data_IF_588281856679
#
_entry.id   IF_588281856679
#
_cell.length_a   1.000
_cell.length_b   1.000
_cell.length_c   1.000
_cell.angle_alpha   90.00
_cell.angle_beta   90.00
_cell.angle_gamma   90.00
#
_symmetry.space_group_name_H-M   'P 1'
#
loop_
_entity.id
_entity.type
_entity.pdbx_description
1 polymer ?
#
# COMPACT_ATOMS: atom_id res chain seq x y z
N UNK A 1 39.04 -39.92 -86.18
CA UNK A 1 39.72 -39.50 -84.90
C UNK A 1 38.59 -39.31 -84.04
N UNK A 2 37.53 -39.77 -83.87
CA UNK A 2 36.07 -39.85 -82.54
C UNK A 2 35.98 -40.62 -81.60
N UNK A 3 36.63 -41.66 -81.67
CA UNK A 3 36.20 -43.20 -80.56
C UNK A 3 37.13 -42.42 -79.00
N UNK A 4 38.47 -42.21 -79.44
CA UNK A 4 39.28 -42.52 -78.50
C UNK A 4 39.11 -40.62 -77.19
N UNK A 5 38.08 -39.72 -78.12
CA UNK A 5 38.13 -38.52 -77.44
C UNK A 5 36.48 -38.82 -76.24
N UNK A 6 35.74 -39.59 -77.17
CA UNK A 6 34.67 -40.30 -76.48
C UNK A 6 34.66 -41.05 -74.81
N UNK A 7 35.20 -41.99 -75.30
CA UNK A 7 35.91 -42.50 -74.20
C UNK A 7 36.53 -42.15 -72.98
N UNK A 8 37.26 -41.07 -73.37
CA UNK A 8 37.78 -40.20 -72.29
C UNK A 8 37.32 -39.61 -71.49
N UNK A 9 36.02 -39.11 -72.42
CA UNK A 9 35.06 -38.18 -71.33
C UNK A 9 34.29 -38.93 -71.10
N UNK A 10 33.48 -40.11 -71.11
CA UNK A 10 33.08 -41.06 -70.55
C UNK A 10 34.00 -41.66 -69.25
N UNK A 11 35.08 -41.74 -69.33
CA UNK A 11 36.06 -42.51 -68.44
C UNK A 11 36.32 -41.06 -67.30
N UNK A 12 36.10 -39.97 -67.43
CA UNK A 12 35.98 -38.66 -66.43
C UNK A 12 34.90 -38.23 -66.20
N UNK A 13 34.11 -39.02 -66.75
CA UNK A 13 32.48 -38.27 -66.11
C UNK A 13 32.43 -39.31 -64.94
N UNK A 14 32.09 -40.70 -65.21
CA UNK A 14 32.36 -41.52 -64.50
C UNK A 14 33.30 -42.03 -62.78
N UNK A 15 34.63 -40.79 -63.43
CA UNK A 15 35.67 -40.72 -62.45
C UNK A 15 35.00 -39.28 -61.25
N UNK A 16 33.94 -38.52 -61.91
CA UNK A 16 33.79 -37.46 -61.22
C UNK A 16 32.22 -38.12 -60.63
N UNK A 17 31.17 -38.74 -61.13
CA UNK A 17 30.30 -39.48 -60.71
C UNK A 17 30.51 -40.43 -58.91
N UNK A 18 31.57 -41.30 -59.39
CA UNK A 18 32.50 -41.87 -58.13
C UNK A 18 32.96 -40.95 -56.90
N UNK A 19 33.73 -39.71 -57.23
CA UNK A 19 34.50 -39.02 -56.15
C UNK A 19 32.67 -38.10 -55.75
N UNK A 20 31.70 -38.05 -56.12
CA UNK A 20 30.57 -37.89 -55.53
C UNK A 20 29.46 -38.58 -54.83
N UNK A 21 30.05 -40.03 -55.18
CA UNK A 21 29.35 -41.15 -54.41
C UNK A 21 30.19 -41.17 -52.98
N UNK A 22 31.68 -41.25 -52.94
CA UNK A 22 32.52 -41.09 -52.24
C UNK A 22 32.86 -40.18 -51.16
N UNK A 23 31.73 -39.18 -51.33
CA UNK A 23 31.88 -37.67 -50.71
C UNK A 23 31.01 -38.21 -49.17
N UNK A 24 31.40 -37.95 -48.15
CA UNK A 24 30.41 -38.42 -46.79
C UNK A 24 29.92 -37.43 -47.12
N UNK A 25 28.37 -37.75 -46.29
CA UNK A 25 27.41 -36.79 -46.73
C UNK A 25 27.84 -35.26 -45.35
N UNK A 26 27.36 -34.47 -46.10
CA UNK A 26 28.09 -33.81 -45.30
C UNK A 26 27.63 -33.70 -43.67
N UNK A 27 28.51 -33.19 -42.78
CA UNK A 27 27.91 -33.32 -41.65
C UNK A 27 26.96 -32.19 -41.29
N UNK A 28 25.77 -32.61 -41.47
CA UNK A 28 25.02 -31.17 -40.51
C UNK A 28 25.29 -31.10 -38.82
N UNK A 29 26.29 -29.98 -38.74
CA UNK A 29 27.01 -29.72 -37.90
C UNK A 29 26.68 -28.51 -37.75
N UNK A 30 24.94 -28.36 -37.34
CA UNK A 30 24.53 -27.08 -37.14
C UNK A 30 22.75 -27.34 -36.82
N UNK A 31 22.57 -28.40 -36.18
CA UNK A 31 21.13 -28.11 -35.73
C UNK A 31 21.23 -28.69 -34.18
N UNK A 32 21.62 -27.52 -33.49
CA UNK A 32 22.25 -28.17 -32.12
C UNK A 32 22.98 -26.89 -31.20
N UNK A 33 23.03 -26.10 -31.90
CA UNK A 33 23.20 -24.19 -30.99
C UNK A 33 21.38 -23.86 -30.68
N UNK A 34 21.29 -24.43 -29.77
CA UNK A 34 19.95 -23.42 -29.16
C UNK A 34 20.13 -22.29 -29.12
N UNK A 35 19.97 -21.46 -30.38
CA UNK A 35 20.31 -20.04 -29.92
C UNK A 35 19.66 -19.55 -28.80
N UNK A 36 20.52 -18.82 -28.05
CA UNK A 36 20.04 -18.41 -27.03
C UNK A 36 19.21 -17.35 -26.86
N UNK A 37 17.92 -17.78 -26.13
CA UNK A 37 16.51 -17.04 -25.80
C UNK A 37 17.45 -15.40 -26.01
N UNK A 38 16.52 -14.20 -26.40
CA UNK A 38 16.58 -13.01 -26.34
C UNK A 38 16.09 -12.20 -24.52
N UNK A 39 16.61 -12.10 -24.22
CA UNK A 39 16.31 -11.13 -22.71
C UNK A 39 14.81 -10.68 -23.30
N UNK A 40 14.58 -10.07 -24.55
CA UNK A 40 13.06 -9.70 -24.34
C UNK A 40 11.92 -11.02 -25.08
N UNK A 41 12.20 -11.80 -25.16
CA UNK A 41 11.63 -13.24 -25.06
C UNK A 41 11.38 -13.94 -23.73
N UNK A 42 12.35 -13.25 -23.02
CA UNK A 42 12.38 -14.10 -21.70
C UNK A 42 11.27 -12.87 -20.87
N UNK A 43 11.73 -11.79 -21.07
CA UNK A 43 10.58 -10.84 -20.62
C UNK A 43 9.18 -11.10 -20.62
N UNK A 44 9.11 -11.44 -22.35
CA UNK A 44 7.59 -11.12 -22.43
C UNK A 44 6.64 -12.77 -21.96
N UNK A 45 7.57 -13.80 -21.84
CA UNK A 45 7.43 -14.94 -21.46
C UNK A 45 7.06 -15.10 -19.78
N UNK A 46 7.83 -14.20 -18.86
CA UNK A 46 7.26 -13.91 -17.98
C UNK A 46 5.79 -12.96 -17.12
N UNK A 47 5.73 -12.17 -18.49
CA UNK A 47 4.19 -11.37 -18.72
C UNK A 47 3.25 -12.48 -19.17
N UNK A 48 3.11 -13.24 -19.80
CA UNK A 48 2.48 -14.38 -20.34
C UNK A 48 2.31 -15.26 -19.29
N UNK A 49 3.37 -15.70 -18.39
CA UNK A 49 3.18 -16.61 -17.50
C UNK A 49 2.59 -15.99 -16.34
N UNK A 50 2.60 -15.06 -15.98
CA UNK A 50 1.50 -14.11 -14.92
C UNK A 50 0.08 -13.85 -15.19
N UNK A 51 0.21 -13.25 -16.69
CA UNK A 51 -1.41 -13.54 -16.87
C UNK A 51 -1.76 -14.45 -16.76
N UNK A 52 -1.54 -15.78 -17.31
CA UNK A 52 -2.24 -17.22 -17.18
C UNK A 52 -1.83 -16.87 -15.82
N UNK A 53 -1.53 -17.11 -14.64
CA UNK A 53 -1.76 -17.15 -13.38
C UNK A 53 -2.60 -16.60 -13.04
N UNK A 54 -3.06 -14.95 -13.13
CA UNK A 54 -4.12 -14.57 -12.99
C UNK A 54 -5.30 -15.03 -14.12
N UNK A 55 -5.04 -15.96 -14.65
CA UNK A 55 -6.53 -16.10 -15.34
C UNK A 55 -6.58 -17.38 -14.44
N UNK A 56 -6.05 -17.91 -13.62
CA UNK A 56 -6.21 -19.41 -12.85
C UNK A 56 -6.05 -20.67 -13.39
N UNK A 57 -4.26 -20.07 -14.39
CA UNK A 57 -3.38 -21.27 -14.57
C UNK A 57 -2.16 -21.25 -13.57
N UNK A 58 -2.58 -22.30 -12.41
CA UNK A 58 -1.63 -22.60 -11.61
C UNK A 58 -0.25 -23.30 -12.06
N UNK A 59 -0.08 -23.63 -13.50
CA UNK A 59 0.87 -24.82 -13.57
C UNK A 59 2.13 -23.58 -14.58
N UNK A 60 1.56 -22.38 -14.33
CA UNK A 60 2.19 -21.38 -16.01
C UNK A 60 3.08 -21.07 -14.72
N UNK A 61 3.78 -20.91 -13.47
CA UNK A 61 4.83 -20.80 -13.09
C UNK A 61 6.14 -21.65 -12.76
N UNK A 62 5.83 -22.89 -12.94
CA UNK A 62 6.44 -24.36 -13.26
C UNK A 62 6.73 -24.13 -14.89
N UNK A 63 5.79 -24.26 -15.64
CA UNK A 63 5.98 -24.10 -16.86
C UNK A 63 7.07 -23.23 -17.03
N UNK A 64 7.07 -21.84 -17.29
CA UNK A 64 7.80 -21.02 -17.52
C UNK A 64 9.55 -21.24 -16.96
N UNK A 65 9.29 -21.68 -15.30
CA UNK A 65 10.53 -22.15 -15.00
C UNK A 65 11.44 -23.38 -15.57
N UNK A 66 10.80 -24.14 -16.04
CA UNK A 66 11.33 -25.47 -17.10
C UNK A 66 11.24 -25.02 -18.61
N UNK A 67 10.93 -23.96 -19.46
CA UNK A 67 11.38 -23.54 -20.61
C UNK A 67 12.51 -22.81 -20.58
N UNK A 68 12.77 -22.47 -19.01
CA UNK A 68 14.04 -21.55 -18.99
C UNK A 68 14.94 -22.42 -18.39
N UNK A 69 14.88 -23.36 -18.26
CA UNK A 69 15.93 -24.62 -17.27
C UNK A 69 17.31 -24.93 -17.98
N UNK A 70 17.22 -24.38 -19.24
CA UNK A 70 18.34 -24.59 -20.42
C UNK A 70 19.22 -23.41 -20.84
N UNK A 71 18.43 -22.50 -20.47
CA UNK A 71 19.31 -20.70 -20.88
C UNK A 71 20.27 -20.69 -19.82
N UNK A 72 20.97 -19.88 -20.23
CA UNK A 72 22.21 -18.85 -19.51
C UNK A 72 21.26 -18.27 -17.83
N UNK A 73 21.91 -19.09 -17.06
CA UNK A 73 21.68 -18.33 -15.46
C UNK A 73 21.30 -16.80 -15.71
N UNK A 74 22.06 -15.86 -15.72
CA UNK A 74 22.68 -14.76 -15.82
C UNK A 74 21.91 -13.78 -17.01
N UNK A 75 21.06 -14.20 -18.00
CA UNK A 75 20.43 -13.87 -18.51
C UNK A 75 18.98 -13.86 -18.32
N UNK A 76 18.40 -15.14 -17.93
CA UNK A 76 17.13 -15.08 -17.69
C UNK A 76 17.25 -14.53 -16.07
N UNK A 77 17.85 -14.45 -15.16
CA UNK A 77 17.56 -13.56 -14.10
C UNK A 77 17.87 -12.04 -14.35
N UNK A 78 18.50 -11.49 -15.00
CA UNK A 78 18.75 -10.08 -15.53
C UNK A 78 17.09 -9.63 -16.27
N UNK A 79 16.87 -10.47 -16.86
CA UNK A 79 15.62 -10.24 -17.76
C UNK A 79 14.47 -10.31 -16.61
N UNK A 80 14.27 -11.19 -15.76
CA UNK A 80 13.30 -11.21 -14.80
C UNK A 80 13.48 -10.08 -13.63
N UNK A 81 14.90 -9.71 -13.44
CA UNK A 81 14.82 -8.59 -12.71
C UNK A 81 14.42 -7.28 -12.96
N UNK A 82 14.43 -7.13 -14.46
CA UNK A 82 14.10 -6.07 -15.28
C UNK A 82 12.64 -5.74 -15.68
N UNK A 83 11.98 -6.96 -15.54
CA UNK A 83 10.43 -6.83 -16.07
C UNK A 83 9.71 -6.98 -14.91
N UNK A 84 10.51 -7.06 -13.55
CA UNK A 84 9.66 -6.65 -11.50
C UNK A 84 10.12 -5.37 -11.68
N UNK A 85 11.38 -4.87 -11.98
CA UNK A 85 11.59 -3.30 -12.07
C UNK A 85 10.37 -2.69 -12.51
N UNK A 86 10.31 -2.62 -14.19
CA UNK A 86 9.09 -2.25 -14.46
C UNK A 86 7.74 -2.37 -14.01
N UNK A 87 7.34 -3.27 -13.78
CA UNK A 87 5.93 -3.88 -13.02
C UNK A 87 6.19 -2.84 -11.64
N UNK A 88 6.59 -3.10 -11.16
CA UNK A 88 6.54 -1.78 -9.47
C UNK A 88 6.83 -0.57 -9.97
N UNK A 89 7.54 -0.09 -10.69
CA UNK A 89 7.26 1.54 -11.52
C UNK A 89 6.13 1.43 -11.89
N UNK A 90 5.34 0.52 -13.28
CA UNK A 90 4.33 0.67 -13.06
C UNK A 90 3.05 0.72 -12.29
N UNK A 91 3.26 -0.01 -11.52
CA UNK A 91 2.36 0.71 -9.98
C UNK A 91 2.24 1.73 -9.59
N UNK A 92 3.88 2.31 -9.16
CA UNK A 92 3.87 3.80 -8.57
C UNK A 92 2.97 4.50 -9.57
N UNK A 93 3.25 4.56 -11.15
CA UNK A 93 2.41 5.52 -12.03
C UNK A 93 0.71 5.33 -11.75
N UNK A 94 0.15 4.07 -11.69
CA UNK A 94 -0.81 3.85 -11.21
C UNK A 94 -1.55 4.21 -9.71
N UNK A 95 -0.52 4.88 -8.92
CA UNK A 95 -1.10 5.59 -7.41
C UNK A 95 -1.12 4.87 -6.46
N UNK A 96 -0.16 3.57 -6.36
CA UNK A 96 0.07 2.95 -5.48
C UNK A 96 1.73 3.41 -4.63
N UNK A 97 1.78 3.17 -3.38
CA UNK A 97 2.86 3.63 -2.37
C UNK A 97 3.40 2.39 -1.65
N UNK A 98 4.44 2.26 -1.41
CA UNK A 98 5.73 1.35 -0.63
C UNK A 98 4.62 0.33 0.07
N UNK A 99 3.76 0.96 1.19
CA UNK A 99 3.30 0.65 2.18
C UNK A 99 2.20 0.20 1.58
N UNK A 100 1.34 0.28 0.79
CA UNK A 100 0.01 -0.20 0.19
C UNK A 100 0.31 -1.37 -0.39
N UNK A 101 1.21 -1.51 -1.33
CA UNK A 101 1.91 -2.61 -1.87
C UNK A 101 1.51 -3.95 -1.00
N UNK A 102 3.11 -3.67 0.21
CA UNK A 102 3.06 -4.53 0.79
C UNK A 102 1.62 -4.95 1.70
N UNK A 103 1.09 -3.93 2.13
CA UNK A 103 -0.35 -4.16 2.88
C UNK A 103 -1.49 -5.48 2.10
N UNK A 104 -1.53 -4.95 0.64
CA UNK A 104 -2.36 -5.47 0.08
C UNK A 104 -1.46 -7.27 -0.66
N UNK A 105 -0.18 -7.53 -1.02
CA UNK A 105 0.45 -8.38 -0.67
C UNK A 105 0.27 -9.25 0.56
N UNK A 106 0.11 -8.74 1.61
CA UNK A 106 0.70 -9.36 3.31
C UNK A 106 -0.49 -10.20 3.44
N UNK A 107 -1.88 -9.70 2.72
CA UNK A 107 -3.42 -10.17 2.85
C UNK A 107 -3.75 -11.12 1.70
N UNK A 108 -2.96 -11.30 0.84
CA UNK A 108 -3.23 -12.43 -0.79
C UNK A 108 -2.46 -13.31 -0.84
N UNK A 109 -1.15 -13.18 -0.51
CA UNK A 109 0.48 -13.94 -0.71
C UNK A 109 0.70 -15.13 0.62
N UNK A 110 1.28 -15.86 0.45
CA UNK A 110 1.93 -15.77 1.43
C UNK A 110 3.61 -15.25 1.74
N UNK A 111 4.15 -15.18 3.10
CA UNK A 111 5.00 -14.57 3.69
C UNK A 111 6.44 -14.63 2.99
N UNK A 112 6.49 -15.69 2.43
CA UNK A 112 7.59 -16.16 1.26
C UNK A 112 7.70 -14.99 0.30
N UNK A 113 6.62 -14.53 -0.28
CA UNK A 113 6.29 -14.37 -1.72
C UNK A 113 6.03 -12.57 -1.37
N UNK A 114 5.32 -12.04 -0.56
CA UNK A 114 5.25 -10.97 0.58
C UNK A 114 7.34 -10.38 0.57
N UNK A 115 7.90 -11.29 1.18
CA UNK A 115 9.60 -10.98 1.21
C UNK A 115 10.14 -10.59 -0.17
N UNK A 116 9.61 -11.24 -1.48
CA UNK A 116 10.17 -11.03 -2.35
C UNK A 116 9.79 -9.90 -3.71
N UNK A 117 8.09 -9.49 -2.58
CA UNK A 117 7.54 -8.19 -3.15
C UNK A 117 8.78 -6.74 -2.29
N UNK A 118 8.86 -6.94 -1.48
CA UNK A 118 9.77 -6.31 -0.72
C UNK A 118 11.01 -5.70 -1.39
N UNK A 119 11.61 -7.27 -1.66
CA UNK A 119 12.99 -6.99 -2.52
C UNK A 119 12.91 -6.73 -3.38
N UNK A 120 12.10 -6.97 -4.77
CA UNK A 120 11.69 -5.82 -5.95
C UNK A 120 10.81 -4.31 -5.64
N UNK A 121 11.16 -4.02 -4.27
CA UNK A 121 10.53 -2.61 -4.14
C UNK A 121 11.62 -1.98 -3.85
N UNK A 122 12.43 -2.60 -3.30
CA UNK A 122 14.11 -2.22 -2.70
C UNK A 122 14.57 -1.77 -3.71
N UNK A 123 14.55 -3.06 -4.77
CA UNK A 123 15.36 -2.51 -5.98
C UNK A 123 15.27 -1.79 -7.00
N UNK A 124 13.86 -1.68 -7.03
CA UNK A 124 13.61 -0.19 -7.87
C UNK A 124 13.44 0.84 -7.06
N UNK A 125 13.84 1.10 -5.85
CA UNK A 125 14.18 2.62 -5.45
C UNK A 125 15.44 2.92 -4.97
N UNK A 126 16.26 2.07 -5.30
CA UNK A 126 17.64 1.99 -5.86
C UNK A 126 18.30 2.68 -6.56
N UNK A 127 17.02 3.31 -7.88
CA UNK A 127 17.05 4.44 -9.30
C UNK A 127 16.64 5.75 -8.99
N UNK A 128 17.00 6.03 -7.37
CA UNK A 128 16.63 7.24 -7.66
C UNK A 128 17.33 7.83 -6.14
N UNK A 129 17.99 8.89 -6.57
CA UNK A 129 19.11 10.12 -5.23
C UNK A 129 17.99 10.19 -4.31
N UNK A 130 18.10 9.66 -2.73
CA UNK A 130 17.26 10.29 -1.81
C UNK A 130 16.60 11.51 -1.81
N UNK A 131 17.26 12.31 -1.89
CA UNK A 131 17.25 13.75 -2.08
C UNK A 131 15.46 14.09 -3.17
N UNK A 132 15.26 13.02 -4.07
CA UNK A 132 14.35 13.36 -4.79
C UNK A 132 13.18 12.43 -4.73
N UNK A 133 13.27 12.27 -3.60
CA UNK A 133 12.54 11.20 -3.28
C UNK A 133 11.39 11.60 -2.11
N UNK A 134 10.04 11.90 -2.18
CA UNK A 134 9.47 12.16 -0.89
C UNK A 134 9.32 11.67 0.68
N UNK A 135 9.69 12.39 1.67
CA UNK A 135 9.87 12.29 3.13
C UNK A 135 8.83 11.14 3.32
N UNK A 136 7.74 11.10 3.22
CA UNK A 136 6.52 10.04 3.70
C UNK A 136 6.89 8.97 2.40
N UNK A 137 7.74 8.86 1.71
CA UNK A 137 7.89 7.83 0.52
C UNK A 137 9.20 6.88 1.23
N UNK A 138 10.20 7.64 1.52
CA UNK A 138 11.14 6.76 2.18
C UNK A 138 10.71 6.78 3.87
N UNK A 139 9.94 7.41 4.48
CA UNK A 139 9.38 6.36 5.37
C UNK A 139 8.08 5.26 5.45
N UNK A 140 7.71 4.93 4.13
CA UNK A 140 7.43 4.13 3.87
C UNK A 140 7.90 2.61 3.93
N UNK A 141 8.88 3.23 2.94
CA UNK A 141 10.33 1.88 2.49
C UNK A 141 10.89 1.58 3.60
N UNK A 142 11.09 2.47 4.62
CA UNK A 142 11.82 2.17 5.91
C UNK A 142 10.67 1.53 6.81
N UNK A 143 9.47 1.88 6.88
CA UNK A 143 8.30 0.93 7.37
C UNK A 143 8.39 -0.45 7.09
N UNK A 144 8.38 -1.12 5.92
CA UNK A 144 8.50 -2.42 5.43
C UNK A 144 9.70 -3.15 5.26
N UNK A 145 11.01 -2.61 5.64
CA UNK A 145 12.06 -3.16 5.71
C UNK A 145 13.00 -3.05 4.38
N UNK A 146 12.49 -2.18 3.43
CA UNK A 146 12.80 -2.91 1.87
C UNK A 146 14.45 -2.20 1.80
N UNK A 147 15.37 -2.99 2.28
CA UNK A 147 16.12 -2.79 2.42
C UNK A 147 17.00 -4.03 1.03
N UNK A 148 17.82 -3.35 0.19
CA UNK A 148 18.80 -4.14 -0.70
C UNK A 148 19.88 -4.72 0.28
N UNK A 149 19.82 -6.39 0.29
CA UNK A 149 20.44 -6.98 1.64
C UNK A 149 21.30 -7.88 0.27
N UNK A 150 20.94 -8.10 -0.68
CA UNK A 150 21.89 -8.86 -1.46
C UNK A 150 23.47 -8.14 -2.33
N UNK A 151 24.13 -8.78 -2.56
CA UNK A 151 25.55 -8.54 -3.07
C UNK A 151 24.92 -7.99 -4.18
N UNK A 152 25.55 -6.44 -4.75
CA UNK A 152 25.51 -5.44 -5.96
C UNK A 152 25.97 -6.44 -7.20
N UNK A 153 26.09 -6.48 -8.21
CA UNK A 153 25.94 -7.36 -9.43
C UNK A 153 26.74 -8.83 -9.31
N UNK A 154 25.54 -9.04 -8.49
CA UNK A 154 25.42 -10.98 -8.12
C UNK A 154 23.55 -10.51 -8.54
N UNK A 155 23.63 -11.95 -9.10
CA UNK A 155 21.93 -12.10 -9.58
C UNK A 155 21.16 -12.45 -8.30
N UNK A 156 20.14 -11.60 -7.49
CA UNK A 156 19.38 -11.44 -6.65
C UNK A 156 18.40 -12.09 -6.60
N UNK A 157 17.54 -13.40 -7.36
CA UNK A 157 17.45 -14.84 -7.93
C UNK A 157 17.95 -15.75 -7.28
N UNK A 158 19.07 -15.76 -7.64
CA UNK A 158 19.93 -16.98 -6.88
C UNK A 158 20.27 -17.22 -5.75
N UNK A 159 20.84 -15.32 -5.17
CA UNK A 159 21.07 -14.92 -3.88
C UNK A 159 19.79 -15.54 -3.00
N UNK A 160 18.37 -15.13 -3.63
CA UNK A 160 17.73 -15.11 -3.18
C UNK A 160 17.28 -16.68 -2.52
N UNK A 161 16.89 -17.63 -3.84
CA UNK A 161 17.47 -19.02 -3.79
C UNK A 161 17.86 -19.46 -2.80
N UNK A 162 19.32 -19.40 -2.89
CA UNK A 162 19.93 -19.96 -1.60
C UNK A 162 19.82 -19.25 -0.12
N UNK A 163 19.59 -18.40 0.18
CA UNK A 163 18.77 -17.96 1.10
C UNK A 163 17.59 -18.27 1.80
N UNK A 164 16.91 -18.92 0.67
CA UNK A 164 15.30 -19.67 1.46
C UNK A 164 15.33 -20.77 1.16
N UNK A 165 16.73 -21.90 1.35
CA UNK A 165 17.09 -22.75 0.77
C UNK A 165 15.76 -23.64 -0.34
N UNK A 166 15.95 -22.66 -1.24
CA UNK A 166 14.67 -23.16 -2.60
C UNK A 166 15.95 -23.09 -3.95
N UNK A 167 15.11 -23.94 -4.78
CA UNK A 167 15.59 -24.36 -5.90
C UNK A 167 15.24 -22.99 -6.72
N UNK A 168 16.19 -22.66 -7.72
CA UNK A 168 16.19 -22.06 -8.74
C UNK A 168 15.15 -22.05 -9.52
N UNK A 169 14.34 -22.94 -10.43
CA UNK A 169 13.05 -23.01 -10.37
C UNK A 169 11.53 -22.34 -9.88
N UNK A 170 11.70 -22.57 -8.43
CA UNK A 170 11.02 -22.68 -7.03
C UNK A 170 11.03 -21.03 -7.13
N UNK A 171 12.48 -20.62 -7.27
CA UNK A 171 12.72 -18.84 -7.31
C UNK A 171 11.78 -18.18 -8.52
N UNK A 172 12.09 -18.78 -9.28
CA UNK A 172 11.61 -17.85 -11.02
C UNK A 172 10.09 -18.19 -10.60
N UNK A 173 9.25 -18.84 -10.09
CA UNK A 173 8.18 -19.26 -9.61
C UNK A 173 7.58 -18.27 -9.00
N UNK A 174 8.08 -17.53 -7.67
CA UNK A 174 7.75 -16.92 -7.02
C UNK A 174 8.20 -15.59 -7.27
N UNK A 175 9.43 -15.21 -8.58
CA UNK A 175 9.38 -14.08 -9.79
C UNK A 175 7.76 -13.51 -10.16
N UNK A 176 7.26 -15.30 -10.73
CA UNK A 176 6.09 -15.29 -11.34
C UNK A 176 5.14 -14.39 -10.85
N UNK A 177 4.65 -15.44 -9.57
CA UNK A 177 3.71 -14.56 -8.56
C UNK A 177 3.72 -13.49 -8.17
N UNK A 178 5.00 -12.98 -7.94
CA UNK A 178 5.28 -11.47 -7.93
C UNK A 178 5.20 -10.52 -8.68
N UNK A 179 5.02 -10.52 -10.01
CA UNK A 179 4.60 -9.95 -11.01
C UNK A 179 3.02 -10.34 -11.31
N UNK A 180 2.46 -11.81 -11.49
CA UNK A 180 0.67 -11.25 -11.26
C UNK A 180 0.43 -11.02 -10.50
N UNK A 181 1.14 -10.39 -9.08
CA UNK A 181 0.92 -9.84 -7.96
C UNK A 181 0.44 -8.36 -7.92
N UNK A 182 1.21 -7.97 -9.05
CA UNK A 182 1.54 -6.93 -8.82
C UNK A 182 0.96 -6.22 -10.23
N UNK A 183 0.49 -7.06 -11.05
CA UNK A 183 0.06 -6.66 -12.27
C UNK A 183 -1.99 -6.48 -12.11
N UNK A 184 -2.20 -7.20 -11.03
CA UNK A 184 -3.45 -7.24 -11.11
C UNK A 184 -3.85 -5.81 -9.98
N UNK A 185 -3.06 -5.21 -9.38
CA UNK A 185 -3.66 -3.92 -8.88
C UNK A 185 -4.17 -3.20 -9.39
N UNK A 186 -5.45 -2.57 -9.23
CA UNK A 186 -6.28 -1.30 -9.49
C UNK A 186 -5.29 0.04 -10.09
N UNK A 187 -5.68 0.84 -10.77
CA UNK A 187 -5.04 1.88 -10.73
C UNK A 187 -5.97 2.90 -9.46
N UNK A 188 -5.31 3.45 -9.16
CA UNK A 188 -5.80 4.49 -7.37
C UNK A 188 -5.26 5.67 -8.33
N UNK A 189 -5.59 7.08 -7.11
CA UNK A 189 -5.61 8.03 -7.31
C UNK A 189 -4.16 8.00 -6.52
N UNK A 190 -3.64 9.42 -7.50
CA UNK A 190 -1.91 9.42 -6.98
C UNK A 190 -2.15 10.78 -6.02
N UNK A 191 -1.59 10.27 -4.43
CA UNK A 191 -2.08 11.19 -3.24
C UNK A 191 -0.40 11.49 -2.51
N UNK A 192 0.84 11.18 -3.47
CA UNK A 192 2.38 11.51 -3.17
C UNK A 192 2.81 11.80 -5.00
N UNK A 193 3.61 12.42 -4.75
CA UNK A 193 4.94 12.95 -5.87
C UNK A 193 5.74 11.46 -6.36
N UNK A 194 5.79 11.30 -7.90
CA UNK A 194 6.68 9.80 -8.40
C UNK A 194 8.00 10.36 -7.34
N UNK A 195 8.73 9.07 -6.55
CA UNK A 195 10.24 8.81 -6.62
C UNK A 195 11.23 9.57 -8.00
N UNK A 196 12.06 10.61 -7.67
CA UNK A 196 12.87 10.79 -8.81
C UNK A 196 12.08 12.85 -9.41
N UNK A 197 10.78 12.97 -8.65
CA UNK A 197 10.04 14.13 -8.84
C UNK A 197 9.96 15.16 -7.75
N UNK A 198 10.25 14.81 -6.68
CA UNK A 198 9.81 15.41 -5.62
C UNK A 198 11.28 16.47 -5.41
N UNK A 199 10.61 18.03 -5.73
CA UNK A 199 11.44 19.02 -5.23
C UNK A 199 11.00 18.88 -3.76
N UNK A 200 12.63 19.48 -2.88
CA UNK A 200 12.52 19.82 -1.38
C UNK A 200 12.01 20.92 -1.18
N UNK A 201 10.75 21.24 -0.36
CA UNK A 201 9.92 22.67 -0.10
C UNK A 201 11.25 23.31 0.83
N UNK A 202 11.15 24.04 0.30
CA UNK A 202 12.65 25.16 1.06
C UNK A 202 11.67 25.67 2.38
N UNK A 203 10.30 26.33 2.19
CA UNK A 203 9.66 27.01 2.78
C UNK A 203 8.91 26.02 4.19
N UNK A 204 8.79 24.83 4.33
CA UNK A 204 8.14 24.23 5.25
C UNK A 204 8.52 23.76 6.89
N UNK A 205 9.98 24.08 6.36
CA UNK A 205 11.03 23.61 7.47
C UNK A 205 10.85 23.81 8.76
N UNK A 206 10.65 25.55 9.12
CA UNK A 206 10.26 25.57 10.57
C UNK A 206 8.87 25.60 11.21
N UNK A 207 7.92 25.43 10.18
CA UNK A 207 6.01 25.65 10.27
C UNK A 207 6.01 23.84 10.77
N UNK A 208 6.86 22.95 10.41
CA UNK A 208 6.81 21.39 10.78
C UNK A 208 7.39 21.22 12.09
N UNK A 209 8.76 21.71 12.49
CA UNK A 209 9.19 22.40 13.66
C UNK A 209 7.67 22.26 14.51
N UNK A 210 6.75 23.36 14.79
CA UNK A 210 6.32 23.62 15.95
C UNK A 210 4.75 22.89 15.62
N UNK A 211 4.72 22.05 14.73
CA UNK A 211 3.46 21.23 14.72
C UNK A 211 4.35 19.70 14.80
N UNK A 212 5.27 19.50 14.98
CA UNK A 212 5.72 17.93 15.19
C UNK A 212 5.75 18.64 17.31
N UNK A 213 6.15 19.55 17.89
CA UNK A 213 6.24 19.88 18.90
C UNK A 213 4.79 19.41 19.54
N UNK A 214 3.70 20.02 18.71
CA UNK A 214 2.41 19.86 19.15
C UNK A 214 1.97 18.68 19.17
N UNK A 215 2.33 18.05 18.09
CA UNK A 215 2.29 16.94 18.12
C UNK A 215 2.47 15.76 18.89
N UNK A 216 3.88 16.03 19.56
CA UNK A 216 5.07 15.32 20.22
C UNK A 216 3.87 15.78 21.75
N UNK A 217 3.55 17.10 22.12
CA UNK A 217 2.86 17.26 23.05
C UNK A 217 1.57 16.37 23.36
N UNK A 218 0.68 16.42 22.32
CA UNK A 218 0.01 15.81 22.13
C UNK A 218 -0.34 14.13 22.57
N UNK A 219 0.62 13.63 21.50
CA UNK A 219 0.97 12.10 21.46
C UNK A 219 1.46 11.84 23.62
N UNK A 220 2.00 12.74 24.11
CA UNK A 220 2.69 12.75 25.64
C UNK A 220 1.45 13.01 26.46
N UNK A 221 0.44 13.50 26.35
CA UNK A 221 -0.86 13.78 26.67
C UNK A 221 -1.61 12.48 26.47
N UNK A 222 -1.89 12.37 25.42
CA UNK A 222 -2.31 10.62 25.08
C UNK A 222 -2.10 9.75 25.92
N UNK A 223 -0.33 9.27 25.30
CA UNK A 223 0.07 8.33 26.41
C UNK A 223 -0.25 8.45 27.86
N UNK A 224 0.00 9.97 28.28
CA UNK A 224 -0.37 9.78 30.19
C UNK A 224 -1.89 9.18 30.55
N UNK A 225 -2.73 9.49 29.80
CA UNK A 225 -4.28 9.30 29.67
C UNK A 225 -4.40 7.78 29.46
N UNK A 226 -3.49 6.75 28.78
CA UNK A 226 -3.30 5.53 28.59
C UNK A 226 -3.10 4.94 30.27
N UNK A 227 -1.79 5.91 30.30
CA UNK A 227 -1.12 4.95 31.50
C UNK A 227 -1.88 4.79 33.33
N UNK A 228 -3.04 6.11 32.90
CA UNK A 228 -3.68 6.13 34.46
C UNK A 228 -4.91 5.38 34.62
N UNK A 229 -4.76 4.75 36.07
CA UNK A 229 -5.83 3.89 36.17
C UNK A 229 -6.80 4.48 36.36
N UNK A 230 -7.27 5.59 36.46
CA UNK A 230 -8.19 6.45 36.74
C UNK A 230 -8.60 6.77 35.66
N UNK A 231 -10.20 6.39 35.61
CA UNK A 231 -10.75 6.80 33.80
C UNK A 231 -11.42 8.38 33.98
N UNK A 232 -11.54 9.09 35.16
CA UNK A 232 -11.66 10.34 34.82
C UNK A 232 -10.53 11.35 34.55
N UNK A 233 -9.15 10.97 35.16
CA UNK A 233 -7.84 11.52 34.28
C UNK A 233 -7.76 10.96 33.22
N UNK A 234 -8.05 10.30 32.80
CA UNK A 234 -7.72 9.43 31.45
C UNK A 234 -8.72 10.57 30.21
N UNK A 235 -9.91 10.83 30.97
CA UNK A 235 -10.93 11.42 30.11
C UNK A 235 -10.23 13.04 30.19
N UNK A 236 -10.06 13.29 31.34
CA UNK A 236 -9.38 15.06 31.57
C UNK A 236 -8.03 15.15 30.60
N UNK A 237 -7.60 14.34 29.97
CA UNK A 237 -6.04 14.51 29.86
C UNK A 237 -6.25 14.22 28.39
N UNK A 238 -7.61 13.48 27.29
CA UNK A 238 -8.05 12.95 26.25
C UNK A 238 -8.74 14.55 25.82
N UNK A 239 -9.52 15.09 26.53
CA UNK A 239 -10.32 16.39 26.43
C UNK A 239 -9.22 17.35 26.12
N UNK A 240 -8.06 17.44 27.31
CA UNK A 240 -6.72 18.29 26.82
C UNK A 240 -6.16 17.90 25.60
N UNK A 241 -6.08 16.74 25.00
CA UNK A 241 -4.96 16.82 23.79
C UNK A 241 -6.19 17.37 22.78
N UNK A 242 -7.78 16.83 22.83
CA UNK A 242 -8.22 17.72 21.62
C UNK A 242 -8.58 18.95 21.67
N UNK A 243 -8.72 19.34 23.04
CA UNK A 243 -8.42 20.97 23.30
C UNK A 243 -7.26 21.91 22.82
N UNK A 244 -6.18 20.54 22.72
CA UNK A 244 -4.51 21.31 22.41
C UNK A 244 -4.94 21.32 20.67
N UNK A 245 -5.49 20.39 19.99
CA UNK A 245 -5.58 20.14 19.00
C UNK A 245 -6.61 21.04 18.32
N UNK A 246 -7.64 21.65 18.95
CA UNK A 246 -8.70 22.36 18.13
C UNK A 246 -7.78 23.73 18.66
N UNK A 247 -6.93 23.94 19.48
CA UNK A 247 -6.75 25.45 19.37
C UNK A 247 -5.27 25.85 18.52
N UNK A 248 -4.48 24.33 18.05
CA UNK A 248 -3.24 24.80 17.16
C UNK A 248 -3.72 25.03 15.87
N UNK A 249 -4.97 23.93 15.42
CA UNK A 249 -5.86 24.39 14.09
C UNK A 249 -6.27 25.91 13.93
N UNK A 250 -6.82 26.54 15.25
CA UNK A 250 -6.90 27.89 15.36
C UNK A 250 -5.96 29.01 15.41
N UNK A 251 -4.90 28.25 15.95
CA UNK A 251 -3.57 29.53 16.30
C UNK A 251 -3.03 29.48 14.76
N UNK A 252 -3.00 28.43 13.72
CA UNK A 252 -2.31 28.27 12.85
C UNK A 252 -3.37 29.42 11.65
N UNK A 253 -4.56 29.17 11.70
CA UNK A 253 -5.90 29.82 10.99
C UNK A 253 -5.32 31.16 11.41
N UNK A 254 -5.17 31.87 12.75
CA UNK A 254 -4.51 33.36 13.07
C UNK A 254 -3.16 34.09 12.32
N UNK A 255 -2.38 32.80 12.37
CA UNK A 255 -1.41 33.15 11.54
C UNK A 255 -1.16 33.36 10.24
N UNK A 256 -1.80 32.15 9.43
CA UNK A 256 -2.40 32.31 7.83
C UNK A 256 -3.03 34.01 7.39
N UNK A 257 -4.31 33.66 8.53
CA UNK A 257 -5.25 35.64 8.45
C UNK A 257 -4.26 36.37 8.73
N UNK A 258 -2.92 36.67 9.41
CA UNK A 258 -2.39 37.31 9.83
C UNK A 258 -1.02 37.89 8.52
N UNK A 259 -0.80 36.83 7.96
CA UNK A 259 0.67 36.59 7.12
C UNK A 259 -0.28 36.78 5.69
N UNK A 260 -1.50 36.51 5.11
CA UNK A 260 -2.56 36.70 3.75
C UNK A 260 -2.01 35.68 3.18
N UNK A 261 -1.12 34.73 3.46
CA UNK A 261 -0.95 33.46 2.91
C UNK A 261 -2.33 31.76 2.72
N UNK A 262 -2.39 31.84 1.14
CA UNK A 262 -3.35 30.72 0.86
C UNK A 262 -3.10 29.90 2.10
N UNK A 263 -4.25 28.98 2.07
CA UNK A 263 -3.81 27.73 2.71
C UNK A 263 -2.94 27.04 2.27
N UNK A 264 -2.41 26.12 2.91
CA UNK A 264 -1.47 25.28 2.22
C UNK A 264 -2.23 24.06 1.44
N UNK A 265 -1.93 23.38 0.48
CA UNK A 265 -2.51 22.47 -0.39
C UNK A 265 -3.14 20.99 0.72
N UNK A 266 -4.24 20.76 0.80
CA UNK A 266 -4.54 19.71 1.05
C UNK A 266 -3.84 18.42 1.12
N UNK A 267 -3.73 17.72 1.59
CA UNK A 267 -2.93 15.94 1.57
C UNK A 267 -3.98 14.78 1.59
N UNK A 268 -3.63 13.54 1.36
CA UNK A 268 -4.13 12.62 1.62
C UNK A 268 -3.18 11.47 1.85
N UNK A 269 -3.88 10.40 2.69
CA UNK A 269 -2.95 9.17 3.29
C UNK A 269 -4.70 8.33 3.28
N UNK A 270 -3.80 6.69 3.07
CA UNK A 270 -4.05 5.42 3.40
C UNK A 270 -4.45 4.80 4.52
N UNK A 271 -5.54 4.62 5.10
CA UNK A 271 -5.53 4.38 6.19
C UNK A 271 -5.96 2.46 5.64
N UNK A 272 -5.46 1.36 6.05
CA UNK A 272 -6.00 -0.16 5.65
C UNK A 272 -6.53 -0.21 6.73
N UNK A 273 -7.84 -1.15 6.79
CA UNK A 273 -8.51 -1.64 7.44
C UNK A 273 -8.51 -3.59 7.65
N UNK A 274 -8.22 -3.75 8.28
CA UNK A 274 -8.40 -5.73 8.49
C UNK A 274 -10.21 -6.21 8.13
N UNK A 275 -9.99 -6.55 7.51
CA UNK A 275 -11.19 -7.73 8.05
C UNK A 275 -11.63 -8.37 8.96
N UNK A 276 -13.22 -9.06 9.41
CA UNK A 276 -13.98 -8.48 8.94
C UNK A 276 -14.92 -6.86 9.06
N UNK A 277 -15.59 -6.59 8.63
CA UNK A 277 -16.83 -5.70 8.78
C UNK A 277 -15.78 -4.07 8.46
N UNK A 278 -15.16 -4.07 7.10
CA UNK A 278 -14.87 -3.11 6.65
C UNK A 278 -15.99 -2.13 7.05
N UNK A 279 -16.82 -1.47 6.43
CA UNK A 279 -17.60 -0.43 6.32
C UNK A 279 -18.03 -0.29 7.53
N UNK A 280 -17.81 -0.85 8.31
CA UNK A 280 -18.90 -0.46 10.10
C UNK A 280 -17.26 0.28 10.84
N UNK A 281 -16.02 -0.55 10.21
CA UNK A 281 -14.76 0.24 10.74
C UNK A 281 -14.47 1.46 10.15
N UNK A 282 -14.91 1.91 8.42
CA UNK A 282 -14.93 2.75 8.07
C UNK A 282 -15.58 4.12 8.15
N UNK A 283 -16.98 3.77 9.00
CA UNK A 283 -17.67 4.71 9.73
C UNK A 283 -17.06 5.20 10.96
N UNK A 284 -15.82 4.69 11.36
CA UNK A 284 -15.53 4.77 12.76
C UNK A 284 -14.07 5.81 12.14
N UNK A 285 -13.51 5.38 11.06
CA UNK A 285 -12.41 6.43 10.61
C UNK A 285 -13.43 7.49 10.37
N UNK A 286 -14.48 7.54 9.59
CA UNK A 286 -15.01 9.25 9.05
C UNK A 286 -15.67 9.48 9.85
N UNK A 287 -16.17 9.00 11.29
CA UNK A 287 -16.15 9.90 12.54
C UNK A 287 -15.07 10.55 12.89
N UNK A 288 -13.85 9.94 13.05
CA UNK A 288 -12.69 10.68 13.34
C UNK A 288 -12.52 12.06 12.55
N UNK A 289 -12.80 11.36 11.26
CA UNK A 289 -12.03 12.55 10.13
C UNK A 289 -12.89 13.64 9.84
N UNK A 290 -14.25 13.56 9.97
CA UNK A 290 -15.62 14.90 10.32
C UNK A 290 -14.87 15.52 11.43
N UNK A 291 -14.52 15.19 12.45
CA UNK A 291 -14.06 15.55 13.65
C UNK A 291 -13.05 16.91 13.76
N UNK A 292 -12.14 16.21 12.71
CA UNK A 292 -11.17 16.80 12.10
C UNK A 292 -10.85 17.63 10.94
N UNK A 293 -11.81 17.86 10.45
CA UNK A 293 -11.88 18.85 8.70
C UNK A 293 -11.45 17.79 7.83
N UNK A 294 -11.35 16.40 8.45
CA UNK A 294 -10.51 15.46 6.87
C UNK A 294 -12.23 14.84 6.12
N UNK A 295 -12.05 14.72 5.30
CA UNK A 295 -13.08 13.85 4.08
C UNK A 295 -12.67 12.40 3.91
N UNK A 296 -13.33 11.39 3.57
CA UNK A 296 -12.89 10.05 3.57
C UNK A 296 -13.59 9.24 2.60
N UNK A 297 -12.40 8.40 1.76
CA UNK A 297 -13.49 8.19 0.71
C UNK A 297 -13.30 6.36 1.00
N UNK A 298 -13.78 5.66 1.02
CA UNK A 298 -13.58 3.49 1.10
C UNK A 298 -13.34 3.11 0.03
N UNK A 299 -12.53 2.00 0.12
CA UNK A 299 -12.22 1.02 -1.44
C UNK A 299 -12.20 0.13 -0.76
N UNK A 300 -13.49 -0.33 -0.50
CA UNK A 300 -14.00 -1.45 0.32
C UNK A 300 -13.26 -3.01 -0.56
N UNK A 301 -13.59 -2.92 -1.99
CA UNK A 301 -12.77 -4.17 -2.73
C UNK A 301 -11.08 -4.18 -2.46
N UNK A 302 -10.96 -3.14 -1.72
CA UNK A 302 -9.13 -3.37 -1.85
C UNK A 302 -9.39 -3.62 -0.06
N UNK A 303 -9.26 -2.88 0.85
CA UNK A 303 -9.38 -2.40 2.19
C UNK A 303 -8.98 -1.70 2.58
N UNK A 304 -8.65 -0.06 2.28
CA UNK A 304 -8.55 0.97 2.92
C UNK A 304 -9.34 2.15 2.62
N UNK A 305 -9.20 3.10 3.71
CA UNK A 305 -9.95 4.27 3.77
C UNK A 305 -8.82 5.28 3.38
N UNK A 306 -9.48 6.37 1.90
CA UNK A 306 -8.33 7.46 1.49
C UNK A 306 -8.93 8.58 2.95
N UNK A 307 -7.99 9.06 3.33
CA UNK A 307 -8.37 10.38 3.92
C UNK A 307 -7.91 11.62 3.52
N UNK A 308 -8.98 12.59 3.50
CA UNK A 308 -8.35 13.75 2.41
C UNK A 308 -8.22 14.82 3.55
N UNK A 309 -7.29 16.24 4.09
CA UNK A 309 -6.61 16.87 4.92
C UNK A 309 -5.97 17.51 4.70
N UNK A 310 -5.42 18.28 6.02
CA UNK A 310 -4.44 18.90 6.33
C UNK A 310 -3.20 18.17 7.33
N UNK A 311 -2.03 18.33 6.87
CA UNK A 311 -1.13 16.65 7.27
C UNK A 311 -1.14 16.76 9.02
N UNK A 312 -1.50 17.84 9.62
CA UNK A 312 -1.52 17.65 10.85
C UNK A 312 -2.75 16.70 10.87
N UNK A 313 -3.78 17.41 10.84
CA UNK A 313 -5.37 16.37 10.80
C UNK A 313 -5.41 15.23 10.43
N UNK A 314 -4.37 14.99 9.37
CA UNK A 314 -4.32 13.19 8.78
C UNK A 314 -3.43 12.43 9.89
N UNK A 315 -2.33 13.14 10.47
CA UNK A 315 -1.34 12.04 11.31
C UNK A 315 -2.77 12.01 13.11
N UNK A 316 -3.45 13.60 13.00
CA UNK A 316 -4.06 12.90 14.29
C UNK A 316 -5.47 12.42 13.80
N UNK A 317 -5.74 12.20 12.91
CA UNK A 317 -6.99 11.16 12.70
C UNK A 317 -6.24 9.65 12.47
N UNK A 318 -5.22 9.33 11.35
CA UNK A 318 -4.35 8.18 11.93
C UNK A 318 -4.12 7.51 13.17
N UNK A 319 -3.58 8.55 14.22
CA UNK A 319 -3.48 7.94 15.15
C UNK A 319 -4.70 7.48 16.40
N UNK A 320 -5.84 8.78 16.02
CA UNK A 320 -6.92 8.46 17.07
C UNK A 320 -7.77 6.81 16.12
N UNK A 321 -8.03 7.07 15.43
CA UNK A 321 -8.67 6.20 14.53
C UNK A 321 -8.40 4.60 14.69
N UNK A 322 -7.18 4.18 14.57
CA UNK A 322 -6.01 3.21 14.92
C UNK A 322 -6.65 2.65 16.28
N UNK A 323 -6.14 4.00 17.30
CA UNK A 323 -6.58 3.33 18.64
C UNK A 323 -7.91 2.91 19.05
N UNK A 324 -9.29 4.12 18.30
CA UNK A 324 -10.19 3.43 18.95
C UNK A 324 -10.75 2.50 18.05
N UNK A 325 -10.18 1.76 16.87
CA UNK A 325 -10.42 0.56 16.08
C UNK A 325 -10.14 -0.48 16.71
N UNK A 326 -8.72 -0.72 17.39
CA UNK A 326 -8.23 -1.39 18.71
C UNK A 326 -9.63 -1.68 19.58
N UNK A 327 -9.70 -0.43 20.29
CA UNK A 327 -10.70 -0.49 21.23
C UNK A 327 -12.10 -0.85 21.29
N UNK A 328 -12.84 -0.63 20.02
CA UNK A 328 -14.29 -1.16 19.54
C UNK A 328 -13.87 -2.81 19.35
N UNK A 329 -12.79 -3.24 18.48
CA UNK A 329 -12.47 -4.07 18.24
C UNK A 329 -12.32 -5.37 19.85
N UNK A 330 -11.40 -5.11 20.68
CA UNK A 330 -11.34 -5.56 22.15
C UNK A 330 -13.03 -5.46 22.50
N UNK A 331 -13.28 -4.30 23.13
CA UNK A 331 -14.92 -4.32 23.15
C UNK A 331 -15.96 -5.05 22.46
N UNK A 332 -15.80 -5.19 21.69
CA UNK A 332 -16.65 -6.09 21.10
C UNK A 332 -16.35 -7.74 21.18
N UNK A 333 -14.99 -8.04 21.24
CA UNK A 333 -14.77 -9.21 21.84
C UNK A 333 -15.10 -9.85 23.35
N UNK A 334 -15.33 -8.73 24.43
CA UNK A 334 -15.05 -9.18 25.50
C UNK A 334 -16.67 -8.49 25.96
N UNK A 335 -17.58 -8.06 24.98
CA UNK A 335 -19.25 -8.26 25.28
C UNK A 335 -19.82 -9.49 25.18
N UNK A 336 -18.96 -10.45 24.03
CA UNK A 336 -19.21 -11.91 23.40
C UNK A 336 -19.39 -12.90 24.40
N UNK A 337 -18.58 -12.75 25.26
CA UNK A 337 -18.98 -14.49 26.09
C UNK A 337 -20.15 -14.27 27.46
N UNK A 338 -20.74 -13.43 27.60
CA UNK A 338 -21.98 -13.30 28.74
C UNK A 338 -22.90 -13.62 28.73
N UNK A 339 -23.77 -13.70 27.29
CA UNK A 339 -24.88 -14.63 27.72
C UNK A 339 -24.64 -15.90 26.88
N UNK A 340 -25.35 -16.51 27.95
CA UNK A 340 -25.94 -17.93 27.73
C UNK A 340 -26.88 -18.22 26.70
N UNK A 341 -27.06 -17.48 26.10
CA UNK A 341 -28.03 -17.71 24.61
C UNK A 341 -27.29 -17.68 23.31
N UNK A 342 -26.19 -17.16 22.95
CA UNK A 342 -25.13 -17.48 21.70
C UNK A 342 -25.25 -16.21 20.66
N UNK A 343 -26.15 -15.58 21.07
CA UNK A 343 -26.71 -14.45 19.77
C UNK A 343 -25.57 -13.04 19.57
N UNK A 344 -24.43 -13.01 20.63
CA UNK A 344 -23.22 -12.23 20.19
C UNK A 344 -21.99 -12.74 19.59
N UNK A 345 -22.01 -13.75 19.35
CA UNK A 345 -21.14 -14.20 18.30
C UNK A 345 -21.77 -14.01 16.96
N UNK A 346 -22.97 -13.51 16.73
CA UNK A 346 -23.59 -13.45 14.92
C UNK A 346 -22.32 -12.50 14.66
N UNK A 347 -22.73 -12.22 12.72
CA UNK A 347 -22.32 -11.35 12.21
C UNK A 347 -22.89 -10.14 12.42
N UNK A 348 -23.90 -9.95 12.46
CA UNK A 348 -24.88 -8.74 12.61
C UNK A 348 -24.83 -8.24 13.97
N UNK A 349 -24.90 -9.28 15.03
CA UNK A 349 -24.56 -8.50 15.94
C UNK A 349 -23.28 -7.77 15.92
N UNK A 350 -22.21 -8.48 15.93
CA UNK A 350 -20.93 -7.39 15.34
C UNK A 350 -20.58 -6.44 14.81
N UNK A 351 -21.46 -6.40 13.71
CA UNK A 351 -21.50 -4.87 12.28
C UNK A 351 -22.32 -4.22 13.58
N UNK A 352 -23.81 -4.49 14.21
CA UNK A 352 -24.43 -3.30 14.42
C UNK A 352 -23.60 -2.52 15.73
N UNK A 353 -23.05 -3.67 16.43
CA UNK A 353 -21.79 -2.71 17.61
C UNK A 353 -21.18 -1.86 16.98
N UNK A 354 -20.21 -2.34 15.73
CA UNK A 354 -19.17 -1.34 15.42
C UNK A 354 -19.89 0.27 14.55
N UNK A 355 -20.82 -0.32 14.15
CA UNK A 355 -21.90 0.84 13.63
C UNK A 355 -22.45 1.98 15.00
N UNK A 356 -22.68 1.25 16.20
CA UNK A 356 -23.24 1.91 17.04
C UNK A 356 -21.94 2.77 18.01
N UNK A 357 -20.70 1.59 18.17
CA UNK A 357 -19.79 2.52 18.49
C UNK A 357 -19.41 3.93 18.05
N UNK A 358 -19.11 3.49 16.77
CA UNK A 358 -18.68 4.38 15.53
C UNK A 358 -20.09 5.57 15.57
N UNK A 359 -21.03 6.08 15.63
CA UNK A 359 -22.13 6.56 15.85
C UNK A 359 -21.69 7.38 17.41
N UNK A 360 -21.80 6.64 18.30
CA UNK A 360 -21.36 7.31 19.60
C UNK A 360 -19.87 8.16 19.71
N UNK A 361 -18.95 7.83 19.35
CA UNK A 361 -17.72 8.11 19.06
C UNK A 361 -17.48 9.82 18.37
N UNK A 362 -18.13 9.92 17.05
CA UNK A 362 -18.81 10.96 16.75
C UNK A 362 -19.71 11.70 16.92
N UNK A 363 -20.65 11.63 18.00
CA UNK A 363 -21.07 12.38 19.09
C UNK A 363 -20.71 12.82 19.89
N UNK A 364 -19.54 12.00 20.43
CA UNK A 364 -18.83 12.46 21.67
C UNK A 364 -17.66 13.68 21.11
N UNK A 365 -17.32 13.05 19.52
CA UNK A 365 -16.06 13.99 19.01
C UNK A 365 -16.58 15.70 18.82
N UNK A 366 -17.92 15.18 18.12
CA UNK A 366 -18.48 16.77 17.81
C UNK A 366 -18.93 17.91 19.02
N UNK A 367 -19.16 17.19 20.32
CA UNK A 367 -19.47 17.72 21.55
C UNK A 367 -18.37 18.47 22.36
N UNK A 368 -17.18 17.43 22.45
CA UNK A 368 -16.17 17.78 22.07
C UNK A 368 -15.29 19.42 21.74
N UNK A 369 -15.60 18.94 20.17
CA UNK A 369 -15.40 20.08 19.36
C UNK A 369 -16.46 21.42 19.56
N UNK A 370 -17.46 20.89 19.71
CA UNK A 370 -18.39 22.67 20.36
C UNK A 370 -17.98 23.03 21.24
N UNK A 371 -17.87 22.37 22.37
CA UNK A 371 -16.99 23.00 23.85
C UNK A 371 -15.68 23.71 23.96
N UNK A 372 -14.84 22.61 22.50
CA UNK A 372 -13.24 23.87 22.60
C UNK A 372 -13.66 24.99 21.83
N UNK A 373 -14.36 24.89 21.19
CA UNK A 373 -14.92 26.20 20.03
C UNK A 373 -15.44 27.35 20.92
N UNK A 374 -16.80 26.70 22.03
CA UNK A 374 -17.66 27.67 22.77
C UNK A 374 -16.30 28.45 23.85
N UNK A 375 -15.51 28.10 24.11
CA UNK A 375 -14.57 29.10 25.21
C UNK A 375 -13.75 29.84 24.52
N UNK A 376 -13.42 30.07 23.03
CA UNK A 376 -12.62 30.80 22.12
C UNK A 376 -13.73 32.10 21.23
N UNK A 377 -13.80 33.17 21.72
CA UNK A 377 -14.59 33.98 20.78
C UNK A 377 -13.72 33.51 19.45
N UNK A 378 -14.16 32.96 18.45
CA UNK A 378 -13.24 33.20 16.97
C UNK A 378 -13.63 34.78 16.27
N UNK A 379 -12.78 35.66 15.95
CA UNK A 379 -12.48 36.49 15.37
C UNK A 379 -13.83 36.58 13.88
N UNK A 380 -14.44 37.26 13.96
CA UNK A 380 -15.19 37.24 12.46
C UNK A 380 -14.21 37.34 11.32
N UNK A 381 -12.90 37.49 11.62
CA UNK A 381 -11.67 37.54 10.35
C UNK A 381 -11.02 35.86 10.21
N UNK A 382 -11.71 35.41 10.99
CA UNK A 382 -10.96 33.67 10.87
C UNK A 382 -11.85 32.82 10.11
N UNK A 383 -13.34 33.45 10.46
CA UNK A 383 -14.01 32.05 10.03
C UNK A 383 -13.89 32.04 8.36
N UNK A 384 -13.60 33.38 7.20
CA UNK A 384 -13.22 33.13 5.83
C UNK A 384 -11.58 32.08 5.52
N UNK A 385 -10.67 32.04 7.05
CA UNK A 385 -9.68 31.58 6.75
C UNK A 385 -9.87 29.77 6.70
N UNK A 386 -10.85 29.55 8.04
CA UNK A 386 -11.72 28.18 8.20
C UNK A 386 -12.03 27.59 7.13
N UNK A 387 -13.13 28.15 6.43
CA UNK A 387 -14.01 27.98 5.37
C UNK A 387 -12.86 27.76 4.19
N UNK A 388 -11.72 28.98 3.92
CA UNK A 388 -11.14 28.31 3.12
C UNK A 388 -10.44 27.30 2.88
N UNK A 389 -9.85 26.99 3.89
CA UNK A 389 -8.86 25.29 4.39
C UNK A 389 -9.99 24.05 4.05
N UNK A 390 -11.29 24.14 4.35
CA UNK A 390 -12.46 23.46 4.09
C UNK A 390 -12.40 22.86 2.33
N UNK A 391 -12.91 24.00 1.98
CA UNK A 391 -12.90 24.26 0.84
C UNK A 391 -11.89 23.49 -0.60
N UNK A 392 -10.42 24.03 -0.03
CA UNK A 392 -9.46 23.16 -0.38
C UNK A 392 -9.41 22.05 -0.35
N UNK A 393 -9.79 20.82 0.81
CA UNK A 393 -10.08 19.64 1.27
C UNK A 393 -11.11 19.52 0.26
N UNK A 394 -11.98 19.58 0.35
CA UNK A 394 -13.18 19.64 -0.95
C UNK A 394 -13.10 19.81 -2.19
N UNK A 395 -12.63 20.59 -2.69
CA UNK A 395 -12.26 21.01 -4.63
C UNK A 395 -11.42 19.47 -4.29
N UNK A 396 -9.99 19.26 -3.58
CA UNK A 396 -9.29 18.03 -3.33
C UNK A 396 -10.08 17.24 -3.32
N UNK A 397 -11.41 16.60 -3.07
CA UNK A 397 -11.81 15.27 -2.93
C UNK A 397 -12.94 15.28 -3.79
N UNK A 398 -13.34 16.08 -4.25
CA UNK A 398 -14.32 16.19 -5.76
C UNK A 398 -13.48 15.77 -7.19
N UNK A 399 -12.01 16.63 -7.08
CA UNK A 399 -11.20 16.02 -7.95
C UNK A 399 -10.93 14.88 -8.20
N UNK A 400 -10.24 14.09 -6.79
CA UNK A 400 -9.94 13.03 -6.83
C UNK A 400 -11.07 11.90 -6.82
N UNK A 401 -12.26 12.22 -6.68
CA UNK A 401 -13.36 11.28 -6.42
C UNK A 401 -14.78 11.85 -6.80
N UNK A 402 -14.82 12.41 -8.49
CA UNK A 402 -15.96 12.62 -9.20
C UNK A 402 -17.25 11.88 -9.00
N UNK A 403 -17.33 10.98 -8.99
CA UNK A 403 -18.21 9.63 -8.70
C UNK A 403 -18.11 8.94 -7.52
N UNK A 404 -18.73 9.59 -6.59
CA UNK A 404 -18.70 9.12 -5.22
C UNK A 404 -20.21 8.90 -4.71
N UNK A 405 -20.56 8.04 -4.09
CA UNK A 405 -22.32 7.49 -3.72
C UNK A 405 -22.06 7.34 -2.23
N UNK A 406 -22.55 8.00 -1.77
CA UNK A 406 -23.01 7.82 0.44
C UNK A 406 -23.08 6.50 0.51
N UNK A 407 -22.64 5.76 0.99
CA UNK A 407 -23.54 4.55 1.50
C UNK A 407 -24.24 4.44 2.92
N UNK A 408 -25.43 4.16 3.42
CA UNK A 408 -26.01 3.81 4.35
C UNK A 408 -25.62 2.89 5.02
N UNK A 409 -25.38 2.78 6.48
CA UNK A 409 -25.40 0.99 7.14
C UNK A 409 -26.52 1.08 7.93
N UNK A 410 -26.89 -0.12 8.09
CA UNK A 410 -28.39 -1.19 8.60
C UNK A 410 -28.25 -1.44 9.69
N UNK A 411 -28.56 -1.03 11.22
CA UNK A 411 -28.24 -1.68 11.85
C UNK A 411 -29.83 -3.04 12.26
N UNK A 412 -29.11 -4.50 12.43
CA UNK A 412 -29.81 -5.75 12.40
C UNK A 412 -30.66 -6.29 13.55
N UNK A 413 -29.28 -5.45 14.47
CA UNK A 413 -29.49 -6.19 15.71
C UNK A 413 -29.17 -5.55 16.89
N UNK A 414 -30.08 -4.87 17.74
CA UNK A 414 -30.64 -4.56 18.82
C UNK A 414 -29.46 -4.64 19.98
N UNK A 415 -29.38 -5.67 20.14
CA UNK A 415 -28.63 -6.21 21.76
C UNK A 415 -27.05 -5.37 21.42
N UNK A 416 -26.53 -5.88 19.90
CA UNK A 416 -25.57 -5.51 19.50
C UNK A 416 -25.39 -4.18 19.73
N UNK A 417 -26.41 -3.07 19.12
CA UNK A 417 -26.40 -1.33 18.83
C UNK A 417 -25.97 -0.96 20.20
N UNK A 418 -27.17 -1.32 21.34
CA UNK A 418 -27.02 -1.04 22.80
C UNK A 418 -25.11 -1.28 23.38
N UNK A 419 -24.98 -2.26 23.14
CA UNK A 419 -23.35 -2.92 23.55
C UNK A 419 -22.58 -2.25 22.94
N UNK A 420 -22.33 -1.51 21.47
CA UNK A 420 -21.80 -0.77 21.52
C UNK A 420 -21.76 0.51 21.76
N UNK A 421 -22.94 1.35 21.90
CA UNK A 421 -22.98 2.46 22.45
C UNK A 421 -22.54 2.49 23.89
N UNK A 422 -22.62 1.49 25.01
CA UNK A 422 -22.30 1.84 26.40
C UNK A 422 -20.70 1.50 25.98
N UNK A 423 -19.95 0.82 24.93
CA UNK A 423 -18.49 0.14 24.33
C UNK A 423 -17.90 1.66 24.23
N UNK A 424 -18.87 2.77 23.55
CA UNK A 424 -17.77 3.69 22.97
C UNK A 424 -18.31 4.67 24.12
N UNK A 425 -18.80 5.18 25.03
CA UNK A 425 -19.24 6.07 26.44
C UNK A 425 -17.44 5.78 27.33
N UNK A 426 -17.63 4.25 27.57
CA UNK A 426 -16.55 4.02 28.45
C UNK A 426 -14.90 4.03 27.29
N UNK A 427 -14.79 4.32 25.61
CA UNK A 427 -13.80 4.63 25.24
C UNK A 427 -13.25 5.40 25.55
N UNK A 428 -11.67 4.66 25.65
CA UNK A 428 -11.12 6.33 25.47
C UNK A 428 -10.63 6.85 24.22
N UNK A 429 -10.58 8.09 24.22
CA UNK A 429 -10.31 8.84 22.61
C UNK A 429 -8.93 9.50 22.55
N UNK A 430 -8.17 8.01 23.01
CA UNK A 430 -6.92 8.11 23.25
C UNK A 430 -5.83 7.19 22.36
N UNK A 431 -4.68 7.59 21.93
CA UNK A 431 -4.18 6.42 20.84
C UNK A 431 -3.25 5.35 22.04
N UNK A 432 -2.96 5.22 22.54
CA UNK A 432 -2.20 4.45 23.07
C UNK A 432 -2.78 3.25 24.74
N UNK A 433 -3.37 2.36 24.61
CA UNK A 433 -3.06 1.47 25.62
C UNK A 433 -2.39 0.53 24.74
N UNK A 434 -1.13 0.03 24.96
CA UNK A 434 -0.47 -0.88 24.35
C UNK A 434 -1.10 -2.14 24.78
N UNK A 435 -0.96 -2.98 24.14
CA UNK A 435 -1.61 -4.27 24.10
C UNK A 435 -0.53 -5.55 24.60
N UNK A 436 -1.10 -5.73 25.73
CA UNK A 436 -0.01 -6.87 26.90
C UNK A 436 -0.92 -8.19 26.40
#
# INVERSE_FOLDING_TARGET
>A
MGTRNRERRAAKAKRRERRRSDAPPPRWDGWGASRAMEPELIEAAAVDAADRLLGGDSCAPHEFADELAGERAATVDAAVAAVLTRAVRAVWMNGWLPHDVHQFAQRRLDRVVVGYVVDAVAAEAQQYAAATVHERWREQLCSIDAVVWWEPGASHLSQWAQRHGRTRAAALGVAIEVLAALGSLPTLQRILPLPGSASVPSAGRARRGVDQKILARVRGLLAKAESTAFPEEAEALSAKAQELMSRHALERAVVEAEEGTDPEPASARRLWLDNPYLGAKALLVGAVASANRCRTMLYEKIGFVTVLGDDVDLEIVELLATSLLVQATRAMLAAGPQTRGGTSRTRSYRQSFLVAFATRIRERLTMASDAGSAGVAVPDRLLPVLAARERVVDELFDEMFPHTHARSFSVSNAEGYYAGRAAADLAVLDTRRAVR
#
